data_IF_964374142723
#
_entry.id   IF_964374142723
#
_cell.length_a   1.000
_cell.length_b   1.000
_cell.length_c   1.000
_cell.angle_alpha   90.00
_cell.angle_beta   90.00
_cell.angle_gamma   90.00
#
_symmetry.space_group_name_H-M   'P 1'
#
loop_
_entity.id
_entity.type
_entity.pdbx_description
1 polymer ?
#
# COMPACT_ATOMS: atom_id res chain seq x y z
N UNK A 1 45.64 36.92 -10.33
CA UNK A 1 46.23 35.79 -10.68
C UNK A 1 45.84 34.38 -9.87
N UNK A 2 44.50 34.25 -10.11
CA UNK A 2 43.66 33.04 -10.04
C UNK A 2 42.98 32.86 -11.09
N UNK A 3 44.09 32.00 -12.00
CA UNK A 3 43.41 30.89 -13.27
C UNK A 3 43.79 29.86 -13.93
N UNK A 4 44.19 29.02 -12.96
CA UNK A 4 44.23 27.85 -13.21
C UNK A 4 43.70 26.39 -12.56
N UNK A 5 43.30 26.43 -10.75
CA UNK A 5 43.19 26.01 -10.11
C UNK A 5 41.62 26.24 -9.62
N UNK A 6 41.35 27.67 -9.57
CA UNK A 6 39.69 27.41 -9.64
C UNK A 6 39.04 26.57 -11.09
N UNK A 7 39.30 27.09 -12.03
CA UNK A 7 38.85 26.25 -13.74
C UNK A 7 39.11 24.87 -13.27
N UNK A 8 39.62 24.18 -12.98
CA UNK A 8 39.78 22.67 -12.68
C UNK A 8 39.00 22.55 -11.72
N UNK A 9 39.41 22.68 -10.62
CA UNK A 9 38.22 22.48 -9.48
C UNK A 9 36.77 22.95 -10.27
N UNK A 10 36.11 23.81 -10.97
CA UNK A 10 34.77 23.84 -11.67
C UNK A 10 34.55 22.76 -12.59
N UNK A 11 35.70 21.92 -13.37
CA UNK A 11 35.44 21.31 -13.87
C UNK A 11 35.56 19.82 -13.29
N UNK A 12 35.98 19.67 -12.04
CA UNK A 12 35.87 18.49 -11.37
C UNK A 12 34.45 18.38 -11.07
N UNK A 13 34.03 19.49 -9.85
CA UNK A 13 32.83 19.36 -9.67
C UNK A 13 31.38 18.93 -10.72
N UNK A 14 31.86 19.86 -11.87
CA UNK A 14 30.79 19.35 -13.28
C UNK A 14 30.69 18.01 -13.16
N UNK A 15 32.16 17.68 -13.40
CA UNK A 15 32.11 16.05 -13.86
C UNK A 15 31.30 14.92 -12.80
N UNK A 16 31.36 15.40 -11.38
CA UNK A 16 31.41 14.54 -9.79
C UNK A 16 29.63 14.49 -10.22
N UNK A 17 28.86 16.05 -10.63
CA UNK A 17 27.38 15.83 -10.61
C UNK A 17 26.74 15.76 -11.44
N UNK A 18 27.86 15.57 -12.96
CA UNK A 18 27.18 14.50 -14.01
C UNK A 18 27.21 13.07 -13.77
N UNK A 19 28.52 12.83 -13.16
CA UNK A 19 28.14 11.41 -12.59
C UNK A 19 27.36 10.39 -11.81
N UNK A 20 27.17 11.85 -10.74
CA UNK A 20 26.04 11.43 -9.68
C UNK A 20 24.70 11.33 -10.30
N UNK A 21 24.10 12.05 -11.33
CA UNK A 21 22.93 11.76 -11.73
C UNK A 21 22.65 11.00 -12.93
N UNK A 22 24.18 10.25 -13.19
CA UNK A 22 24.30 9.04 -14.46
C UNK A 22 23.46 7.77 -13.76
N UNK A 23 24.58 7.93 -12.22
CA UNK A 23 24.04 7.09 -11.69
C UNK A 23 22.45 6.48 -10.53
N UNK A 24 21.99 7.61 -10.13
CA UNK A 24 20.79 8.34 -9.97
C UNK A 24 19.42 7.41 -11.02
N UNK A 25 20.07 8.28 -12.49
CA UNK A 25 19.24 7.53 -13.77
C UNK A 25 19.35 6.25 -13.74
N UNK A 26 20.54 5.75 -13.30
CA UNK A 26 20.88 3.89 -13.77
C UNK A 26 20.33 3.12 -12.59
N UNK A 27 19.88 4.06 -11.31
CA UNK A 27 19.02 3.72 -10.38
C UNK A 27 17.73 3.33 -10.66
N UNK A 28 17.22 4.32 -10.78
CA UNK A 28 15.95 4.31 -11.30
C UNK A 28 15.28 3.82 -12.52
N UNK A 29 15.96 3.17 -13.53
CA UNK A 29 15.77 2.48 -14.55
C UNK A 29 15.66 1.35 -13.90
N UNK A 30 16.65 0.54 -12.71
CA UNK A 30 16.70 -0.74 -12.20
C UNK A 30 15.32 -0.91 -11.32
N UNK A 31 15.18 0.26 -10.55
CA UNK A 31 14.07 -0.33 -9.66
C UNK A 31 12.41 -0.47 -10.92
N UNK A 32 12.65 0.47 -11.95
CA UNK A 32 11.44 0.26 -13.06
C UNK A 32 11.43 -0.91 -13.28
N UNK A 33 12.68 -1.88 -13.70
CA UNK A 33 12.53 -2.74 -14.17
C UNK A 33 12.37 -3.81 -13.17
N UNK A 34 12.89 -4.04 -12.12
CA UNK A 34 12.20 -4.43 -10.72
C UNK A 34 10.83 -4.46 -10.95
N UNK A 35 10.10 -3.71 -10.88
CA UNK A 35 9.40 -3.50 -10.84
C UNK A 35 8.02 -4.12 -12.16
N UNK A 36 8.61 -3.75 -13.22
CA UNK A 36 7.76 -4.65 -14.46
C UNK A 36 8.18 -6.20 -14.33
N UNK A 37 9.15 -6.70 -14.19
CA UNK A 37 9.53 -8.15 -13.33
C UNK A 37 8.71 -8.73 -12.69
N UNK A 38 8.42 -7.90 -11.36
CA UNK A 38 7.54 -8.04 -10.65
C UNK A 38 6.33 -8.41 -10.68
N UNK A 39 5.61 -7.08 -11.47
CA UNK A 39 4.12 -7.66 -12.25
C UNK A 39 3.44 -8.33 -12.94
N UNK A 40 4.60 -8.93 -13.63
CA UNK A 40 5.02 -10.09 -14.72
C UNK A 40 4.40 -11.36 -14.04
N UNK A 41 5.57 -11.39 -13.20
CA UNK A 41 5.25 -12.94 -12.00
C UNK A 41 3.96 -12.64 -11.30
N UNK A 42 3.01 -11.69 -11.03
CA UNK A 42 1.89 -11.60 -10.40
C UNK A 42 0.74 -11.92 -11.44
N UNK A 43 1.30 -11.45 -12.55
CA UNK A 43 -0.14 -11.57 -13.70
C UNK A 43 -0.01 -13.28 -14.02
N UNK A 44 1.03 -13.64 -14.22
CA UNK A 44 1.41 -15.26 -14.54
C UNK A 44 0.95 -16.25 -13.36
N UNK A 45 0.55 -15.56 -12.13
CA UNK A 45 -0.05 -16.79 -11.14
C UNK A 45 -1.12 -16.10 -11.15
N UNK A 46 -1.99 -15.06 -11.19
CA UNK A 46 -3.42 -14.67 -11.58
C UNK A 46 -3.87 -15.76 -13.00
N UNK A 47 -2.99 -15.83 -13.77
CA UNK A 47 -3.46 -16.29 -15.00
C UNK A 47 -3.36 -18.08 -14.54
N UNK A 48 -2.25 -18.50 -13.94
CA UNK A 48 -2.36 -19.83 -13.23
C UNK A 48 -3.62 -20.22 -12.29
N UNK A 49 -4.30 -19.37 -11.74
CA UNK A 49 -4.94 -19.27 -10.46
C UNK A 49 -6.41 -19.44 -11.27
N UNK A 50 -6.30 -18.71 -12.48
CA UNK A 50 -7.90 -18.44 -13.37
C UNK A 50 -7.92 -20.10 -14.50
N UNK A 51 -6.79 -20.25 -14.56
CA UNK A 51 -7.00 -22.05 -15.23
C UNK A 51 -6.87 -22.87 -14.63
N UNK A 52 -7.01 -23.19 -13.30
CA UNK A 52 -7.14 -23.59 -12.12
C UNK A 52 -8.50 -23.72 -11.69
N UNK A 53 -9.25 -22.77 -11.68
CA UNK A 53 -10.48 -22.66 -11.26
C UNK A 53 -11.20 -23.09 -12.50
N UNK A 54 -10.62 -22.60 -13.72
CA UNK A 54 -11.85 -23.15 -15.24
C UNK A 54 -11.73 -24.56 -15.00
N UNK A 55 -10.47 -25.76 -14.80
CA UNK A 55 -10.90 -27.13 -14.59
C UNK A 55 -11.85 -27.53 -13.79
N UNK A 56 -12.05 -26.85 -12.70
CA UNK A 56 -13.13 -27.62 -11.36
C UNK A 56 -14.46 -27.75 -12.19
N UNK A 57 -14.90 -26.37 -12.74
CA UNK A 57 -16.70 -26.64 -13.48
C UNK A 57 -16.84 -27.32 -14.21
N UNK A 58 -16.07 -28.30 -14.67
CA UNK A 58 -16.66 -29.68 -15.22
C UNK A 58 -17.71 -30.54 -14.94
N UNK A 59 -17.38 -31.40 -13.75
CA UNK A 59 -17.73 -32.77 -12.96
C UNK A 59 -18.68 -32.24 -11.76
N UNK A 60 -19.34 -31.81 -11.69
CA UNK A 60 -20.96 -31.87 -10.89
C UNK A 60 -22.29 -31.65 -11.17
N UNK A 61 -22.52 -33.20 -11.60
CA UNK A 61 -24.26 -32.84 -11.91
C UNK A 61 -24.56 -32.78 -10.62
N UNK A 62 -26.11 -31.91 -11.12
CA UNK A 62 -26.79 -31.62 -10.34
C UNK A 62 -27.61 -32.57 -9.71
N UNK A 63 -27.76 -32.32 -8.32
CA UNK A 63 -28.55 -33.05 -7.81
C UNK A 63 -29.94 -32.09 -7.16
N UNK A 64 -31.35 -32.20 -7.31
CA UNK A 64 -31.95 -31.52 -6.97
C UNK A 64 -32.47 -31.07 -5.49
N UNK A 65 -33.18 -30.58 -5.38
CA UNK A 65 -34.12 -30.05 -3.92
C UNK A 65 -33.47 -30.18 -2.61
N UNK A 66 -33.44 -28.99 -2.28
CA UNK A 66 -34.76 -28.76 -1.03
C UNK A 66 -35.38 -27.11 -1.00
N UNK A 67 -36.18 -27.15 -1.07
CA UNK A 67 -37.19 -26.11 -0.47
C UNK A 67 -37.27 -26.21 1.01
N UNK A 68 -36.79 -24.91 1.48
CA UNK A 68 -37.98 -24.52 2.57
C UNK A 68 -37.67 -22.59 2.79
N UNK A 69 -39.04 -21.85 1.97
CA UNK A 69 -40.20 -21.38 3.28
C UNK A 69 -39.24 -19.71 3.31
N UNK A 70 -39.76 -18.81 3.32
CA UNK A 70 -39.62 -17.18 3.81
C UNK A 70 -40.35 -17.08 4.72
N UNK A 71 -40.03 -16.41 6.19
CA UNK A 71 -40.47 -15.20 6.81
C UNK A 71 -39.80 -14.66 7.81
N UNK A 72 -40.48 -13.26 8.50
CA UNK A 72 -40.27 -12.37 9.29
C UNK A 72 -39.19 -11.19 8.80
N UNK A 73 -39.86 -10.35 9.00
CA UNK A 73 -40.54 -8.93 9.93
C UNK A 73 -38.67 -8.33 10.12
N UNK A 74 -38.53 -7.12 10.73
CA UNK A 74 -39.30 -6.16 10.00
C UNK A 74 -38.75 -4.74 10.58
N UNK A 75 -39.77 -3.48 10.54
CA UNK A 75 -38.67 -2.01 10.37
C UNK A 75 -38.70 -1.80 11.93
N UNK A 76 -37.59 -0.98 11.95
CA UNK A 76 -37.59 0.60 12.32
C UNK A 76 -36.82 1.74 12.34
N UNK A 77 -37.33 2.61 11.49
CA UNK A 77 -36.26 4.15 11.48
C UNK A 77 -36.74 5.15 12.76
N UNK A 78 -35.45 5.37 13.74
CA UNK A 78 -35.20 6.71 14.18
C UNK A 78 -34.35 7.58 14.28
N UNK A 79 -34.55 8.47 13.94
CA UNK A 79 -33.47 10.16 14.27
C UNK A 79 -34.47 10.78 14.35
N UNK A 80 -33.55 12.13 14.85
CA UNK A 80 -32.49 12.96 15.41
C UNK A 80 -33.20 13.71 16.68
N UNK A 81 -31.81 14.35 16.71
CA UNK A 81 -31.87 15.47 17.82
C UNK A 81 -30.12 16.35 17.91
N UNK A 82 -29.44 16.94 17.52
CA UNK A 82 -28.94 18.09 17.39
C UNK A 82 -27.81 18.92 18.31
N UNK A 83 -27.50 19.58 18.44
CA UNK A 83 -25.30 19.79 18.02
C UNK A 83 -24.60 20.65 19.37
N UNK A 84 -23.36 20.87 19.45
CA UNK A 84 -22.77 21.41 20.09
C UNK A 84 -21.57 21.88 19.00
N UNK A 85 -21.40 23.62 19.24
CA UNK A 85 -20.55 24.18 17.98
C UNK A 85 -18.92 24.09 18.80
N UNK A 86 -17.95 24.08 17.85
CA UNK A 86 -16.58 23.96 18.47
C UNK A 86 -16.27 25.38 18.95
N UNK A 87 -14.83 25.18 19.61
CA UNK A 87 -14.05 26.44 19.47
C UNK A 87 -12.91 26.39 18.39
N UNK A 88 -12.24 27.23 17.96
CA UNK A 88 -11.61 27.79 16.79
C UNK A 88 -9.77 27.44 16.80
N UNK A 89 -8.98 27.71 15.86
CA UNK A 89 -7.54 26.63 16.18
C UNK A 89 -6.87 28.08 16.58
N UNK A 90 -5.69 27.48 17.32
CA UNK A 90 -4.54 28.63 17.01
C UNK A 90 -3.30 27.81 17.15
N UNK A 91 -2.85 27.73 16.15
CA UNK A 91 -0.56 27.76 16.18
C UNK A 91 -1.11 26.19 16.12
N UNK A 92 -0.90 25.00 14.96
CA UNK A 92 -0.62 23.67 15.18
C UNK A 92 0.89 23.92 13.85
N UNK A 93 0.75 24.91 12.98
CA UNK A 93 1.78 24.55 11.65
C UNK A 93 3.17 24.65 12.09
N UNK A 94 3.40 24.36 12.91
CA UNK A 94 5.22 24.06 13.77
C UNK A 94 5.20 22.29 15.19
N UNK A 95 4.07 21.60 15.09
CA UNK A 95 4.69 20.39 16.01
C UNK A 95 4.10 19.08 15.27
N UNK A 96 3.60 18.86 13.67
CA UNK A 96 3.25 18.20 12.89
C UNK A 96 4.14 17.23 12.20
N UNK A 97 5.79 17.44 11.92
CA UNK A 97 6.45 16.73 11.02
C UNK A 97 7.67 15.93 12.19
N UNK A 98 6.97 16.13 13.82
CA UNK A 98 7.90 15.37 14.26
C UNK A 98 7.34 14.06 14.61
N UNK A 99 5.93 13.37 14.28
CA UNK A 99 5.02 12.17 15.03
C UNK A 99 5.08 11.51 13.88
N UNK A 100 5.29 11.46 12.98
CA UNK A 100 5.62 10.01 11.92
C UNK A 100 6.44 9.39 12.02
N UNK A 101 7.43 9.55 13.08
CA UNK A 101 8.86 8.26 13.10
C UNK A 101 8.32 7.81 14.37
N UNK A 102 7.40 8.24 15.35
CA UNK A 102 7.74 7.70 16.61
C UNK A 102 6.56 6.46 16.98
N UNK A 103 5.53 6.42 15.83
CA UNK A 103 4.39 5.49 15.80
C UNK A 103 4.69 4.04 15.14
N UNK A 104 5.92 4.14 14.21
CA UNK A 104 6.41 2.89 13.02
C UNK A 104 7.64 2.44 13.63
N UNK A 105 8.50 2.92 14.00
CA UNK A 105 9.80 2.85 14.96
C UNK A 105 10.16 2.90 16.58
N UNK A 106 9.70 1.74 17.47
CA UNK A 106 10.01 1.90 18.69
C UNK A 106 11.15 2.59 19.18
N UNK A 107 10.84 3.51 20.33
CA UNK A 107 12.19 3.92 21.47
C UNK A 107 11.74 2.62 22.46
N UNK A 108 12.20 1.43 22.55
CA UNK A 108 12.83 0.88 23.79
C UNK A 108 14.04 -0.33 22.93
N UNK A 109 14.88 0.64 23.44
CA UNK A 109 16.28 -0.09 23.42
C UNK A 109 15.83 -1.16 24.52
N UNK A 110 16.06 -2.48 24.26
CA UNK A 110 16.66 -3.59 24.54
C UNK A 110 16.22 -4.76 23.95
N UNK A 111 17.02 -5.33 23.24
CA UNK A 111 16.32 -6.66 22.77
C UNK A 111 16.10 -7.03 21.27
N UNK A 112 16.91 -6.81 20.29
CA UNK A 112 16.91 -7.81 19.46
C UNK A 112 16.97 -9.50 19.48
N UNK A 113 15.72 -10.22 18.79
CA UNK A 113 16.05 -10.83 17.80
C UNK A 113 14.72 -10.28 16.48
N UNK A 114 15.39 -9.87 15.38
CA UNK A 114 14.61 -9.95 13.97
C UNK A 114 13.82 -11.57 13.97
N UNK A 115 12.84 -11.45 12.78
CA UNK A 115 11.49 -12.80 12.45
C UNK A 115 12.71 -12.93 10.59
N UNK A 116 13.08 -14.10 10.77
CA UNK A 116 13.46 -14.66 9.23
C UNK A 116 11.60 -15.19 8.73
N UNK A 117 11.54 -14.79 7.34
CA UNK A 117 11.04 -15.53 6.37
C UNK A 117 9.62 -15.92 7.22
N UNK A 118 8.59 -15.10 6.38
CA UNK A 118 7.34 -15.37 5.92
C UNK A 118 7.67 -15.81 4.98
N UNK A 119 8.03 -17.45 4.38
CA UNK A 119 7.92 -18.22 3.30
C UNK A 119 6.53 -19.31 3.80
N UNK A 120 5.62 -18.89 3.40
CA UNK A 120 4.64 -20.14 2.72
C UNK A 120 4.70 -21.19 3.33
N UNK A 121 3.73 -21.68 3.90
CA UNK A 121 3.30 -22.90 4.49
C UNK A 121 1.67 -23.37 4.91
N UNK A 122 0.51 -22.94 3.66
CA UNK A 122 -0.18 -23.39 3.44
C UNK A 122 -1.00 -24.43 2.84
N UNK A 123 0.18 -25.39 2.90
CA UNK A 123 0.17 -26.47 2.03
C UNK A 123 0.30 -27.47 3.18
N UNK A 124 -0.33 -27.83 4.60
CA UNK A 124 -0.62 -28.57 5.56
C UNK A 124 -2.06 -29.50 5.39
N UNK A 125 -2.67 -29.26 4.18
CA UNK A 125 -4.01 -30.19 4.14
C UNK A 125 -2.89 -32.13 3.48
N UNK A 126 -2.39 -33.18 4.75
CA UNK A 126 -2.12 -33.93 4.64
C UNK A 126 -1.87 -34.53 6.31
N UNK A 127 -2.60 -34.68 7.14
CA UNK A 127 -2.27 -35.20 8.19
C UNK A 127 -3.15 -35.90 9.03
N UNK A 128 -4.79 -36.17 8.17
CA UNK A 128 -5.33 -37.05 9.63
C UNK A 128 -5.28 -38.80 8.73
N UNK A 129 -4.60 -38.98 8.44
CA UNK A 129 -4.12 -40.73 7.46
C UNK A 129 -2.97 -41.59 8.60
N UNK A 130 -2.74 -41.23 9.49
CA UNK A 130 -1.87 -41.76 10.41
C UNK A 130 -2.24 -42.42 11.59
N UNK A 131 -3.64 -42.44 11.98
CA UNK A 131 -4.47 -42.97 13.26
C UNK A 131 -4.62 -44.40 13.10
N UNK A 132 -4.28 -45.06 11.66
CA UNK A 132 -5.17 -46.35 11.79
C UNK A 132 -4.29 -47.41 12.07
N UNK A 133 -2.90 -47.47 12.69
CA UNK A 133 -2.20 -48.67 12.72
C UNK A 133 -2.60 -49.50 13.82
N UNK A 134 -3.15 -48.67 14.90
CA UNK A 134 -3.75 -49.22 16.57
C UNK A 134 -4.79 -50.53 16.17
N UNK A 135 -5.78 -50.28 14.91
CA UNK A 135 -6.90 -51.28 14.79
C UNK A 135 -5.70 -52.42 14.26
N UNK A 136 -4.83 -52.37 13.23
CA UNK A 136 -3.55 -53.50 13.25
C UNK A 136 -2.94 -54.37 14.54
N UNK A 137 -2.89 -53.18 15.66
CA UNK A 137 -2.45 -54.17 16.91
C UNK A 137 -3.08 -55.13 17.75
N UNK A 138 -4.15 -54.86 17.79
CA UNK A 138 -5.77 -55.23 18.53
C UNK A 138 -5.22 -56.77 17.77
N UNK A 139 -5.71 -56.84 16.28
CA UNK A 139 -5.93 -57.90 15.16
C UNK A 139 -4.54 -59.37 15.70
N UNK A 140 -3.11 -58.43 15.73
CA UNK A 140 -2.42 -59.71 16.39
C UNK A 140 -1.95 -60.20 17.48
N UNK A 141 -2.57 -59.34 18.86
CA UNK A 141 -2.26 -59.80 20.43
C UNK A 141 -3.32 -60.77 19.88
N UNK A 142 -4.84 -60.83 19.58
CA UNK A 142 -6.20 -61.78 19.26
C UNK A 142 -5.60 -63.36 18.57
N UNK A 143 -5.06 -63.07 17.33
CA UNK A 143 -4.02 -63.67 16.43
C UNK A 143 -3.34 -64.80 17.45
N UNK A 144 -2.43 -64.30 17.92
CA UNK A 144 -1.55 -65.18 19.11
C UNK A 144 -1.91 -65.84 19.99
N UNK A 145 -3.00 -65.43 20.79
CA UNK A 145 -3.49 -65.83 21.48
C UNK A 145 -4.29 -67.01 21.09
N UNK A 146 -4.58 -67.02 20.11
CA UNK A 146 -5.91 -68.42 19.40
C UNK A 146 -4.98 -69.48 19.14
N UNK A 147 -3.43 -69.25 18.48
CA UNK A 147 -2.38 -70.26 18.38
C UNK A 147 -1.91 -70.98 18.96
N UNK A 148 -2.33 -70.63 20.20
CA UNK A 148 -1.71 -71.36 21.74
C UNK A 148 -2.19 -73.12 21.58
N UNK A 149 -3.21 -73.10 21.10
CA UNK A 149 -4.64 -74.14 21.37
C UNK A 149 -4.53 -75.21 20.39
N UNK A 150 -3.44 -75.31 19.29
CA UNK A 150 -3.64 -76.35 18.33
C UNK A 150 -2.24 -76.80 17.88
N UNK A 151 -2.16 -78.15 19.22
CA UNK A 151 -1.41 -79.15 18.81
C UNK A 151 -1.17 -80.10 17.65
N UNK A 152 0.36 -80.28 17.27
CA UNK A 152 0.54 -81.93 16.83
C UNK A 152 1.43 -82.46 17.49
N UNK A 153 1.46 -84.14 17.13
CA UNK A 153 2.58 -84.98 17.98
C UNK A 153 3.13 -85.50 17.13
N UNK A 154 4.14 -85.95 17.68
CA UNK A 154 5.13 -87.20 17.38
C UNK A 154 6.94 -85.91 17.45
N UNK A 155 7.99 -86.53 17.82
CA UNK A 155 8.41 -88.06 18.42
C UNK A 155 9.36 -87.73 19.26
N UNK A 156 9.44 -88.26 20.42
CA UNK A 156 9.86 -89.06 21.59
C UNK A 156 11.64 -88.73 21.31
N UNK A 157 12.32 -87.66 22.29
CA UNK A 157 13.44 -88.13 22.68
C UNK A 157 13.72 -87.73 24.05
N UNK A 158 13.94 -89.05 25.10
CA UNK A 158 14.49 -88.89 26.21
C UNK A 158 15.29 -87.80 27.09
N UNK A 159 14.86 -86.75 27.72
CA UNK A 159 15.91 -86.82 29.11
C UNK A 159 15.41 -85.20 29.91
N UNK A 160 14.85 -85.82 30.92
CA UNK A 160 14.34 -84.47 31.72
C UNK A 160 12.77 -83.76 31.58
N UNK A 161 12.10 -84.92 32.24
CA UNK A 161 10.49 -84.11 32.19
C UNK A 161 10.88 -83.31 33.50
N UNK A 162 10.12 -81.80 33.39
CA UNK A 162 10.15 -80.76 34.75
C UNK A 162 8.91 -81.67 35.72
N UNK A 163 9.62 -81.76 37.01
CA UNK A 163 7.82 -82.05 37.85
C UNK A 163 6.45 -81.60 37.66
N UNK A 164 5.66 -82.28 37.87
CA UNK A 164 4.37 -82.20 37.53
C UNK A 164 4.35 -81.11 38.31
N UNK A 165 3.78 -79.44 37.92
CA UNK A 165 3.32 -78.77 39.09
C UNK A 165 1.81 -79.13 39.98
N UNK A 166 1.88 -78.90 41.03
CA UNK A 166 0.93 -79.73 42.32
C UNK A 166 0.11 -78.56 41.61
N UNK A 167 -1.38 -79.19 42.04
CA UNK A 167 -2.88 -78.28 41.60
C UNK A 167 -2.40 -76.53 42.07
N UNK A 168 -1.87 -76.60 43.00
CA UNK A 168 -1.91 -75.32 44.14
C UNK A 168 -0.99 -74.03 43.43
N UNK A 169 0.16 -74.80 42.87
CA UNK A 169 1.19 -73.88 41.98
C UNK A 169 0.23 -73.29 40.69
N UNK A 170 -0.53 -74.12 40.14
CA UNK A 170 -0.91 -73.65 38.98
C UNK A 170 -2.21 -73.30 39.29
N UNK A 171 -2.78 -73.22 40.72
CA UNK A 171 -3.43 -71.77 40.76
C UNK A 171 -3.33 -70.23 41.51
N UNK A 172 -1.62 -70.64 42.22
CA UNK A 172 -1.12 -69.56 42.33
C UNK A 172 -0.76 -68.68 40.52
N UNK A 173 -0.46 -69.39 39.43
CA UNK A 173 0.12 -68.84 38.78
C UNK A 173 -0.67 -67.95 37.80
N UNK A 174 -1.81 -68.67 38.09
CA UNK A 174 -2.91 -68.29 37.34
C UNK A 174 -3.61 -66.77 38.22
N UNK A 175 -3.22 -66.97 39.24
CA UNK A 175 -3.94 -65.49 40.35
C UNK A 175 -3.08 -64.59 40.18
N UNK A 176 -1.25 -64.86 39.56
CA UNK A 176 -0.75 -64.36 39.72
C UNK A 176 -1.05 -63.59 37.88
N UNK A 177 -0.97 -64.13 36.84
CA UNK A 177 -1.36 -63.94 35.72
C UNK A 177 -2.47 -62.97 35.54
N UNK A 178 -3.33 -63.64 36.35
CA UNK A 178 -4.96 -62.45 36.62
C UNK A 178 -4.32 -61.16 37.06
N UNK A 179 -3.80 -61.12 38.28
CA UNK A 179 -3.22 -59.60 38.55
C UNK A 179 -2.54 -58.78 37.78
N UNK A 180 -1.49 -59.28 36.86
CA UNK A 180 -0.92 -58.64 36.37
C UNK A 180 -1.96 -58.45 34.74
N UNK A 181 -2.89 -59.21 34.35
CA UNK A 181 -3.70 -58.68 33.40
C UNK A 181 -4.67 -57.63 33.97
N UNK A 182 -5.13 -57.93 35.00
CA UNK A 182 -5.88 -56.47 35.53
C UNK A 182 -4.74 -55.36 35.46
N UNK A 183 -3.66 -55.28 36.45
CA UNK A 183 -2.90 -54.30 36.42
C UNK A 183 -2.41 -53.42 34.95
N UNK A 184 -2.01 -54.36 33.77
CA UNK A 184 -2.26 -54.03 32.34
C UNK A 184 -2.64 -53.47 31.60
N UNK A 185 -4.38 -53.69 32.28
CA UNK A 185 -5.31 -53.55 31.73
C UNK A 185 -6.00 -51.95 32.07
N UNK A 186 -5.73 -51.64 33.85
CA UNK A 186 -5.55 -50.73 34.27
C UNK A 186 -4.74 -49.20 33.50
N UNK A 187 -3.51 -49.92 33.14
CA UNK A 187 -2.30 -48.90 32.61
C UNK A 187 -2.71 -48.39 31.56
N UNK A 188 -3.37 -49.55 30.44
CA UNK A 188 -3.77 -49.00 29.11
C UNK A 188 -4.65 -48.36 29.48
N UNK A 189 -5.69 -48.60 30.09
CA UNK A 189 -6.92 -47.63 30.33
C UNK A 189 -6.47 -46.08 30.76
N UNK A 190 -5.64 -45.89 31.95
CA UNK A 190 -4.87 -44.90 32.03
C UNK A 190 -4.30 -44.19 30.73
N UNK A 191 -3.58 -44.93 30.19
CA UNK A 191 -2.84 -44.25 28.82
C UNK A 191 -3.41 -43.65 27.93
N UNK A 192 -4.92 -44.41 27.70
CA UNK A 192 -5.86 -43.92 26.96
C UNK A 192 -6.28 -42.31 26.98
N UNK A 193 -7.37 -42.91 28.27
CA UNK A 193 -7.47 -41.68 28.83
C UNK A 193 -6.43 -40.19 29.14
N UNK A 194 -5.29 -40.60 29.06
CA UNK A 194 -4.30 -39.25 28.97
C UNK A 194 -3.97 -38.89 27.60
N UNK A 195 -3.76 -39.57 26.79
CA UNK A 195 -4.02 -39.81 25.11
C UNK A 195 -4.99 -38.39 25.14
N UNK A 196 -6.62 -38.92 25.63
CA UNK A 196 -7.81 -37.89 25.09
C UNK A 196 -7.65 -36.81 25.67
N UNK A 197 -7.37 -36.36 26.84
CA UNK A 197 -7.44 -35.12 27.76
C UNK A 197 -6.24 -34.59 26.72
N UNK A 198 -4.87 -35.15 26.10
CA UNK A 198 -3.94 -34.17 25.75
C UNK A 198 -4.66 -34.01 23.87
N UNK A 199 -5.27 -34.46 23.64
CA UNK A 199 -5.87 -34.51 22.81
C UNK A 199 -7.18 -33.30 22.54
N UNK A 200 -7.75 -33.39 23.41
CA UNK A 200 -8.97 -32.33 23.77
C UNK A 200 -7.77 -30.93 24.14
N UNK A 201 -6.93 -31.09 25.10
CA UNK A 201 -6.11 -29.78 25.49
C UNK A 201 -5.62 -29.06 24.23
N UNK A 202 -4.86 -29.86 23.00
CA UNK A 202 -4.25 -29.26 22.25
C UNK A 202 -5.50 -29.13 21.08
N UNK A 203 -6.87 -29.40 20.73
CA UNK A 203 -7.58 -29.21 19.79
C UNK A 203 -7.80 -27.60 20.73
N UNK A 204 -8.22 -27.83 22.24
CA UNK A 204 -8.92 -26.36 22.65
C UNK A 204 -7.61 -25.25 22.59
N UNK A 205 -6.46 -25.79 22.66
CA UNK A 205 -5.16 -24.47 22.66
C UNK A 205 -5.40 -24.20 21.05
N UNK A 206 -5.48 -25.19 19.65
CA UNK A 206 -5.82 -24.53 18.26
C UNK A 206 -7.14 -23.86 18.13
N UNK A 207 -8.28 -23.99 18.89
CA UNK A 207 -9.32 -22.81 18.91
C UNK A 207 -9.13 -21.88 19.30
N UNK A 208 -8.44 -21.31 20.67
CA UNK A 208 -7.97 -20.49 20.90
C UNK A 208 -7.06 -19.47 20.14
N UNK A 209 -6.57 -20.12 19.54
CA UNK A 209 -5.26 -19.65 18.54
C UNK A 209 -5.90 -18.85 17.44
N UNK A 210 -6.74 -19.74 16.84
CA UNK A 210 -7.89 -19.06 15.60
C UNK A 210 -8.75 -18.41 15.85
N UNK A 211 -9.12 -18.30 17.22
CA UNK A 211 -9.93 -16.79 18.09
C UNK A 211 -9.20 -15.76 17.62
N UNK A 212 -7.97 -16.13 17.96
CA UNK A 212 -6.95 -14.78 18.57
C UNK A 212 -6.46 -14.29 17.09
N UNK A 213 -6.06 -15.03 16.62
CA UNK A 213 -5.59 -14.76 15.02
C UNK A 213 -6.97 -13.89 13.88
N UNK A 214 -7.99 -14.42 14.11
CA UNK A 214 -9.48 -14.03 13.55
C UNK A 214 -9.68 -12.41 14.02
N UNK A 215 -9.70 -12.19 15.64
CA UNK A 215 -9.82 -11.65 16.09
C UNK A 215 -8.50 -9.81 15.46
N UNK A 216 -7.47 -10.35 15.56
CA UNK A 216 -6.03 -10.19 15.01
C UNK A 216 -6.55 -9.42 13.32
N UNK A 217 -6.91 -10.53 12.94
CA UNK A 217 -7.30 -9.76 11.62
C UNK A 217 -8.65 -9.34 11.37
N UNK A 218 -9.89 -9.06 11.80
CA UNK A 218 -10.74 -8.10 12.04
C UNK A 218 -10.26 -6.80 12.62
N UNK A 219 -9.32 -6.17 13.48
CA UNK A 219 -8.60 -5.23 13.52
C UNK A 219 -7.91 -4.62 12.87
N UNK A 220 -7.27 -5.41 11.94
CA UNK A 220 -6.15 -5.13 10.98
C UNK A 220 -7.46 -4.42 9.86
N UNK A 221 -8.07 -5.20 9.59
CA UNK A 221 -9.57 -4.88 8.40
C UNK A 221 -10.17 -3.42 9.09
N UNK A 222 -10.19 -3.37 9.79
CA UNK A 222 -10.76 -2.23 10.52
C UNK A 222 -9.95 -0.92 10.20
N UNK A 223 -8.72 -1.62 11.20
CA UNK A 223 -7.69 -0.10 10.84
C UNK A 223 -7.38 0.35 9.73
N UNK A 224 -7.54 -0.60 8.48
CA UNK A 224 -7.30 -0.39 6.52
C UNK A 224 -8.59 0.38 6.67
N UNK A 225 -9.77 0.00 7.01
CA UNK A 225 -11.15 0.84 6.25
C UNK A 225 -10.93 2.20 6.92
N UNK A 226 -10.61 2.79 7.83
CA UNK A 226 -10.63 3.59 8.63
C UNK A 226 -9.39 4.64 8.13
N UNK A 227 -8.17 4.13 7.91
CA UNK A 227 -7.05 4.55 6.70
C UNK A 227 -7.89 4.96 5.75
N UNK A 228 -8.40 3.96 4.61
CA UNK A 228 -9.10 4.17 3.86
C UNK A 228 -9.93 5.38 3.61
N UNK A 229 -10.56 5.36 4.82
CA UNK A 229 -11.55 6.79 4.78
C UNK A 229 -11.06 7.61 4.85
N UNK A 230 -10.30 8.08 6.14
CA UNK A 230 -9.06 9.26 5.78
C UNK A 230 -8.27 9.78 4.79
N UNK A 231 -8.07 8.86 3.96
CA UNK A 231 -7.55 9.22 2.42
C UNK A 231 -8.50 9.58 1.44
N UNK A 232 -9.66 9.26 1.51
CA UNK A 232 -11.03 9.81 0.97
C UNK A 232 -11.53 11.06 1.27
N UNK A 233 -11.56 11.03 2.46
CA UNK A 233 -11.59 12.93 3.24
C UNK A 233 -10.43 13.94 2.42
N UNK A 234 -9.51 13.17 3.06
CA UNK A 234 -7.67 14.19 2.34
C UNK A 234 -8.11 14.33 0.52
N UNK A 235 -8.40 13.68 0.13
CA UNK A 235 -8.61 13.24 -1.45
C UNK A 235 -9.23 14.44 -2.18
N UNK A 236 -10.93 14.11 -1.31
CA UNK A 236 -11.66 15.24 -1.48
C UNK A 236 -11.21 16.75 -1.17
N UNK A 237 -10.32 16.83 0.17
CA UNK A 237 -10.18 18.61 0.18
C UNK A 237 -9.24 18.43 -0.49
N UNK A 238 -8.25 17.93 -0.94
CA UNK A 238 -7.30 18.49 -2.29
C UNK A 238 -8.03 18.84 -3.56
N UNK A 239 -9.35 17.69 -3.62
CA UNK A 239 -10.14 18.09 -5.06
C UNK A 239 -10.58 20.03 -4.83
N UNK A 240 -11.08 20.00 -3.70
CA UNK A 240 -12.03 20.87 -3.42
C UNK A 240 -10.79 22.45 -3.43
N UNK A 241 -9.71 21.91 -2.75
CA UNK A 241 -8.63 23.66 -2.95
C UNK A 241 -8.22 23.15 -4.49
N UNK A 242 -7.95 22.54 -5.18
CA UNK A 242 -7.55 22.42 -6.74
C UNK A 242 -8.50 23.37 -7.24
N UNK A 243 -9.95 23.05 -7.55
CA UNK A 243 -10.83 23.49 -7.63
C UNK A 243 -10.67 25.30 -7.06
N UNK A 244 -10.58 25.95 -6.49
CA UNK A 244 -10.74 27.07 -5.43
C UNK A 244 -9.20 27.95 -6.13
N UNK A 245 -8.22 26.55 -5.85
CA UNK A 245 -7.15 27.67 -6.94
C UNK A 245 -7.44 27.96 -8.39
N UNK A 246 -8.00 26.93 -9.01
CA UNK A 246 -8.07 27.27 -10.59
C UNK A 246 -9.21 28.59 -10.58
N UNK A 247 -10.08 28.35 -10.45
CA UNK A 247 -11.19 29.68 -9.76
C UNK A 247 -10.12 30.88 -9.44
N UNK A 248 -9.23 30.67 -8.68
CA UNK A 248 -8.32 32.34 -8.54
C UNK A 248 -7.40 32.52 -9.58
N UNK A 249 -6.76 31.20 -10.22
CA UNK A 249 -6.05 31.40 -11.67
C UNK A 249 -7.19 32.17 -12.37
N UNK A 250 -7.90 31.85 -12.89
CA UNK A 250 -9.17 32.10 -13.61
C UNK A 250 -9.20 33.60 -13.90
N UNK A 251 -9.44 34.02 -12.23
CA UNK A 251 -9.96 35.52 -11.71
C UNK A 251 -8.97 36.24 -11.89
N UNK A 252 -7.46 35.72 -11.92
CA UNK A 252 -6.23 36.97 -12.10
C UNK A 252 -6.11 36.72 -13.44
N UNK A 253 -6.15 35.93 -14.32
CA UNK A 253 -5.93 35.70 -15.64
C UNK A 253 -7.16 36.97 -16.64
N UNK A 254 -8.03 36.73 -16.01
CA UNK A 254 -9.67 37.85 -16.29
C UNK A 254 -9.06 39.50 -16.19
N UNK A 255 -8.59 39.56 -15.06
CA UNK A 255 -7.73 40.72 -14.43
C UNK A 255 -6.71 40.78 -15.04
N UNK A 256 -5.74 40.05 -15.36
CA UNK A 256 -4.53 40.81 -16.08
C UNK A 256 -5.28 40.92 -17.60
N UNK A 257 -5.89 40.19 -18.06
CA UNK A 257 -6.52 40.56 -19.78
C UNK A 257 -6.88 42.15 -19.77
N UNK A 258 -7.72 42.36 -18.87
CA UNK A 258 -8.19 43.46 -18.22
C UNK A 258 -7.34 44.65 -18.39
N UNK A 259 -6.00 44.51 -17.42
CA UNK A 259 -5.33 45.78 -17.40
C UNK A 259 -4.46 45.75 -18.39
N UNK A 260 -4.11 44.33 -19.16
CA UNK A 260 -3.41 44.68 -20.35
C UNK A 260 -4.45 45.62 -21.80
N UNK A 261 -5.74 45.22 -21.96
CA UNK A 261 -6.64 45.74 -22.56
C UNK A 261 -6.49 47.10 -22.70
N UNK A 262 -6.62 47.37 -21.33
CA UNK A 262 -6.71 49.17 -20.52
C UNK A 262 -5.23 49.61 -20.74
N UNK A 263 -4.16 48.88 -20.69
CA UNK A 263 -2.68 49.45 -21.16
C UNK A 263 -2.12 49.67 -22.73
N UNK A 264 -2.93 48.98 -23.50
CA UNK A 264 -2.74 49.26 -25.09
C UNK A 264 -3.82 50.16 -24.97
N UNK A 265 -5.16 50.87 -24.58
CA UNK A 265 -5.97 51.70 -25.28
C UNK A 265 -5.29 53.05 -24.69
N UNK A 266 -4.38 53.18 -23.42
CA UNK A 266 -3.65 54.64 -22.64
C UNK A 266 -2.46 54.41 -23.99
N UNK A 267 -1.90 53.71 -24.65
CA UNK A 267 -0.89 53.28 -25.29
C UNK A 267 -1.24 53.83 -26.49
N UNK A 268 -1.99 53.50 -27.07
CA UNK A 268 -2.39 54.16 -28.45
C UNK A 268 -3.01 55.43 -28.38
N UNK A 269 -3.79 56.12 -27.25
CA UNK A 269 -4.16 57.26 -27.04
C UNK A 269 -2.80 58.06 -26.99
N UNK A 270 -2.14 57.50 -26.00
CA UNK A 270 -0.85 58.02 -26.10
C UNK A 270 0.09 58.54 -27.30
N UNK A 271 0.12 57.64 -28.62
CA UNK A 271 0.36 57.37 -29.58
C UNK A 271 -0.02 58.63 -30.09
N UNK A 272 -1.30 58.35 -30.54
CA UNK A 272 -1.86 59.60 -31.05
C UNK A 272 -1.61 60.82 -30.61
N UNK A 273 -2.22 61.28 -29.26
CA UNK A 273 -1.51 62.32 -28.50
C UNK A 273 -0.26 63.33 -29.04
N UNK A 274 0.62 62.60 -29.46
CA UNK A 274 2.01 62.14 -29.65
C UNK A 274 2.28 62.69 -31.08
N UNK A 275 1.34 62.01 -31.90
CA UNK A 275 1.16 62.89 -33.20
C UNK A 275 0.62 63.90 -33.50
N UNK A 276 -0.31 64.15 -32.89
CA UNK A 276 -1.04 65.57 -33.22
C UNK A 276 -0.02 66.60 -32.56
N UNK A 277 1.00 66.46 -31.36
CA UNK A 277 1.36 67.55 -31.27
C UNK A 277 2.56 67.53 -32.08
N UNK A 278 3.21 66.79 -32.62
CA UNK A 278 4.41 66.26 -33.80
C UNK A 278 3.65 67.30 -34.76
N UNK A 279 2.78 66.97 -35.21
CA UNK A 279 1.81 67.89 -36.45
C UNK A 279 1.52 69.41 -36.04
N UNK A 280 1.13 69.22 -34.96
CA UNK A 280 1.48 70.73 -34.44
C UNK A 280 2.22 71.64 -34.79
N UNK A 281 3.34 70.97 -33.89
CA UNK A 281 4.58 71.61 -34.09
C UNK A 281 5.26 71.87 -35.35
N UNK A 282 5.17 71.09 -35.93
CA UNK A 282 5.40 71.39 -37.75
C UNK A 282 4.36 72.10 -38.36
N UNK A 283 3.18 72.30 -37.83
CA UNK A 283 2.33 73.49 -38.48
C UNK A 283 3.31 74.50 -37.97
N UNK A 284 3.68 75.33 -36.85
CA UNK A 284 3.79 76.46 -36.31
C UNK A 284 5.47 76.49 -36.95
N UNK A 285 6.36 75.61 -37.07
CA UNK A 285 7.62 75.98 -37.71
C UNK A 285 7.13 76.49 -39.39
N UNK A 286 6.40 75.67 -40.04
CA UNK A 286 6.49 76.49 -41.28
C UNK A 286 5.49 77.47 -41.19
N UNK A 287 4.72 78.20 -40.32
CA UNK A 287 4.13 79.69 -40.13
C UNK A 287 5.45 80.70 -40.05
N UNK A 288 6.48 80.14 -39.27
CA UNK A 288 7.59 80.79 -38.78
C UNK A 288 8.50 81.20 -39.40
N UNK A 289 8.57 79.95 -40.72
CA UNK A 289 9.80 80.26 -41.96
C UNK A 289 8.76 80.32 -42.96
N UNK A 290 7.54 80.48 -43.39
CA UNK A 290 7.03 81.71 -44.16
C UNK A 290 7.18 82.97 -43.73
N UNK A 291 6.71 83.23 -42.16
CA UNK A 291 7.36 84.99 -41.76
C UNK A 291 8.26 85.34 -41.86
N UNK A 292 9.60 84.25 -41.89
CA UNK A 292 10.83 84.90 -42.09
C UNK A 292 11.00 84.91 -43.76
N UNK A 293 10.83 84.25 -44.61
CA UNK A 293 11.09 84.56 -46.03
C UNK A 293 9.51 85.87 -46.30
N UNK A 294 8.75 86.18 -45.79
CA UNK A 294 8.04 87.47 -46.02
C UNK A 294 8.84 88.57 -45.90
N UNK A 295 9.74 88.20 -44.66
CA UNK A 295 10.42 89.62 -43.72
C UNK A 295 11.13 89.99 -44.79
N UNK A 296 12.04 88.76 -45.56
CA UNK A 296 13.64 88.72 -46.20
C UNK A 296 13.07 89.21 -47.08
N UNK A 297 12.39 89.13 -48.11
CA UNK A 297 11.83 89.50 -49.36
C UNK A 297 11.17 91.20 -49.03
N UNK A 298 10.56 91.45 -48.17
CA UNK A 298 10.02 93.05 -47.35
C UNK A 298 11.82 93.42 -47.60
N UNK A 299 12.61 92.72 -46.53
CA UNK A 299 14.11 93.70 -46.85
C UNK A 299 14.75 94.02 -47.93
N UNK A 300 14.44 93.05 -48.97
CA UNK A 300 15.28 92.90 -50.20
C UNK A 300 14.50 93.90 -51.32
N UNK A 301 13.10 94.45 -51.11
CA UNK A 301 12.32 95.42 -51.46
C UNK A 301 13.16 96.86 -51.58
N UNK A 302 12.81 97.27 -49.89
CA UNK A 302 13.29 97.76 -49.05
C UNK A 302 14.49 98.49 -49.81
N UNK A 303 15.87 97.38 -49.51
CA UNK A 303 16.80 97.66 -50.37
C UNK A 303 17.08 98.47 -51.51
N UNK A 304 16.04 97.43 -52.43
CA UNK A 304 15.94 98.06 -53.76
C UNK A 304 15.42 99.19 -53.84
N UNK A 305 14.32 99.93 -53.32
CA UNK A 305 13.90 100.98 -53.29
C UNK A 305 15.10 101.89 -52.81
N UNK A 306 15.59 102.28 -51.67
CA UNK A 306 16.56 102.82 -51.50
C UNK A 306 17.66 102.86 -52.46
N UNK A 307 18.42 101.86 -53.36
CA UNK A 307 19.35 101.85 -54.04
C UNK A 307 18.65 102.68 -55.05
N UNK A 308 17.12 102.65 -55.84
CA UNK A 308 17.03 103.08 -56.75
C UNK A 308 16.67 104.63 -56.77
N UNK A 309 16.34 105.42 -55.34
CA UNK A 309 16.40 106.60 -55.01
C UNK A 309 17.58 107.11 -54.78
N UNK A 310 18.72 106.41 -54.53
CA UNK A 310 20.20 106.86 -54.56
C UNK A 310 20.67 107.10 -56.32
N UNK A 311 19.98 106.60 -56.96
CA UNK A 311 20.81 106.78 -58.56
C UNK A 311 20.09 108.00 -58.98
N UNK A 312 18.68 108.37 -58.22
CA UNK A 312 18.22 109.76 -59.27
C UNK A 312 18.39 110.72 -58.65
N UNK A 313 18.89 110.94 -57.56
CA UNK A 313 19.86 112.06 -56.63
C UNK A 313 21.36 111.99 -57.47
#
# INVERSE_FOLDING_TARGET
MLTTLDFAQKIATRKLSTIESQEEDDQEEAVTQTLIIAQQATIAELERLEEEQESTDIDHPLSADEEINPNSEGQSATAPTHPSIPPSPRNEANRRSAYLNDILLGSSIDADPRPRSLESNWTSTHSWRQSSTSSRQSVYLLQKWTDQGGEKPGTLDTTSSPPIPTETERLRELELQLSQSLQTHQELKASYEAREQEAEETNRKKLSQLENDYQSAVHYVKGTEKLLKRMKEELAKYKADMKKMEAKVIYVTIQLNKSRADYTKIKEEAEEAKATYEAREKETEKTYREKLTQLESDYQSAVHYVKSTEKLL
#
